data_IF_147903264019
#
_entry.id   IF_147903264019
#
_cell.length_a   1.000
_cell.length_b   1.000
_cell.length_c   1.000
_cell.angle_alpha   90.00
_cell.angle_beta   90.00
_cell.angle_gamma   90.00
#
_symmetry.space_group_name_H-M   'P 1'
#
loop_
_entity.id
_entity.type
_entity.pdbx_description
1 polymer ?
#
# COMPACT_ATOMS: atom_id res chain seq x y z
N UNK A 1 15.98 48.27 -44.73
CA UNK A 1 16.54 48.86 -43.02
C UNK A 1 15.23 49.66 -42.63
N UNK A 2 15.18 48.93 -40.88
CA UNK A 2 15.64 48.30 -40.31
C UNK A 2 14.92 47.60 -39.08
N UNK A 3 14.99 46.62 -38.81
CA UNK A 3 14.59 45.73 -37.62
C UNK A 3 13.36 45.01 -37.37
N UNK A 4 12.88 43.75 -37.06
CA UNK A 4 13.44 42.97 -35.86
C UNK A 4 12.93 41.94 -36.44
N UNK A 5 13.99 40.97 -36.84
CA UNK A 5 14.55 39.81 -36.49
C UNK A 5 13.61 38.71 -35.24
N UNK A 6 13.77 37.54 -35.93
CA UNK A 6 13.34 36.09 -34.65
C UNK A 6 12.54 35.86 -34.19
N UNK A 7 11.86 34.95 -34.79
CA UNK A 7 11.80 33.70 -34.22
C UNK A 7 10.70 32.89 -34.78
N UNK A 8 11.01 31.97 -35.89
CA UNK A 8 10.34 30.99 -36.66
C UNK A 8 10.98 29.55 -36.71
N UNK A 9 10.86 29.17 -35.04
CA UNK A 9 11.24 28.16 -34.49
C UNK A 9 10.30 27.12 -35.61
N UNK A 10 10.73 26.06 -36.22
CA UNK A 10 10.37 24.90 -36.93
C UNK A 10 9.73 24.04 -35.70
N UNK A 11 8.77 23.93 -35.48
CA UNK A 11 8.41 22.80 -35.07
C UNK A 11 7.84 21.69 -35.72
N UNK A 12 8.49 21.00 -36.45
CA UNK A 12 8.39 19.79 -36.72
C UNK A 12 8.29 18.61 -35.65
N UNK A 13 6.95 18.19 -35.70
CA UNK A 13 6.35 17.37 -34.72
C UNK A 13 6.80 16.35 -35.52
N UNK A 14 8.16 15.45 -35.19
CA UNK A 14 8.50 14.07 -35.39
C UNK A 14 7.54 13.39 -34.90
N UNK A 15 6.70 13.03 -35.37
CA UNK A 15 5.69 11.53 -34.44
C UNK A 15 6.72 10.13 -34.78
N UNK A 16 7.55 10.24 -33.58
CA UNK A 16 8.38 9.10 -33.07
C UNK A 16 7.60 7.71 -32.94
N UNK A 17 6.58 7.24 -33.65
CA UNK A 17 5.92 6.03 -33.60
C UNK A 17 6.90 5.21 -32.38
N UNK A 18 6.99 5.27 -31.04
CA UNK A 18 7.86 4.05 -30.12
C UNK A 18 7.20 3.24 -30.47
N UNK A 19 7.13 2.43 -31.07
CA UNK A 19 6.29 0.76 -31.01
C UNK A 19 7.28 0.50 -30.05
N UNK A 20 7.29 0.58 -28.56
CA UNK A 20 7.56 -0.35 -27.66
C UNK A 20 7.30 -1.82 -27.51
N UNK A 21 8.40 -2.24 -28.68
CA UNK A 21 8.74 -3.59 -28.53
C UNK A 21 9.15 -4.01 -27.02
N UNK A 22 8.19 -4.29 -26.61
CA UNK A 22 8.08 -5.13 -25.44
C UNK A 22 9.27 -6.69 -25.69
N UNK A 23 10.19 -5.83 -24.89
CA UNK A 23 11.03 -6.85 -24.71
C UNK A 23 10.59 -7.80 -23.77
N UNK A 24 10.02 -8.96 -24.05
CA UNK A 24 9.50 -9.95 -23.13
C UNK A 24 10.98 -10.73 -22.51
N UNK A 25 11.18 -10.47 -21.31
CA UNK A 25 12.06 -11.12 -20.35
C UNK A 25 11.89 -12.79 -20.74
N UNK A 26 13.03 -13.68 -20.91
CA UNK A 26 12.55 -15.13 -21.05
C UNK A 26 12.30 -16.02 -19.51
N UNK A 27 11.17 -16.37 -19.71
CA UNK A 27 10.58 -17.19 -18.79
C UNK A 27 11.37 -18.17 -18.01
N UNK A 28 11.22 -17.64 -16.76
CA UNK A 28 12.39 -18.67 -15.75
C UNK A 28 12.14 -19.95 -15.80
N UNK A 29 12.94 -20.66 -15.95
CA UNK A 29 13.26 -22.11 -16.11
C UNK A 29 13.90 -23.15 -14.86
N UNK A 30 13.06 -24.32 -14.95
CA UNK A 30 13.68 -25.16 -13.03
C UNK A 30 14.94 -25.52 -13.53
N UNK A 31 16.17 -25.58 -12.83
CA UNK A 31 17.50 -26.05 -12.65
C UNK A 31 17.50 -27.07 -11.78
N UNK A 32 17.99 -27.97 -12.71
CA UNK A 32 18.70 -29.67 -11.59
C UNK A 32 19.79 -29.21 -10.97
N UNK A 33 20.11 -29.68 -9.70
CA UNK A 33 21.38 -29.84 -9.19
C UNK A 33 21.26 -30.74 -7.94
N UNK A 34 22.67 -30.95 -7.27
CA UNK A 34 22.38 -31.62 -5.65
C UNK A 34 22.55 -30.78 -4.81
N UNK A 35 21.39 -31.60 -3.86
CA UNK A 35 21.13 -31.09 -2.40
C UNK A 35 21.68 -32.27 -1.84
N UNK A 36 22.76 -31.57 -0.64
CA UNK A 36 23.49 -32.52 0.43
C UNK A 36 22.61 -31.94 1.63
N UNK A 37 22.31 -33.01 2.42
CA UNK A 37 21.97 -32.45 4.27
C UNK A 37 23.17 -32.28 4.83
N UNK A 38 23.64 -31.81 6.04
CA UNK A 38 24.82 -32.32 6.82
C UNK A 38 23.98 -32.80 8.07
N UNK A 39 22.69 -33.74 7.66
CA UNK A 39 22.13 -34.83 8.68
C UNK A 39 22.34 -36.42 7.96
N UNK A 40 22.80 -36.43 6.20
CA UNK A 40 22.83 -37.09 5.57
C UNK A 40 21.47 -38.12 4.97
N UNK A 41 20.89 -37.25 5.49
CA UNK A 41 18.87 -37.82 5.16
C UNK A 41 18.73 -37.43 3.47
N UNK A 42 17.94 -38.54 3.54
CA UNK A 42 17.53 -39.13 2.02
C UNK A 42 16.62 -37.60 1.42
N UNK A 43 17.22 -37.10 0.43
CA UNK A 43 17.14 -35.71 -0.37
C UNK A 43 15.86 -36.03 -1.15
N UNK A 44 15.38 -37.27 -1.73
CA UNK A 44 14.93 -37.43 -2.76
C UNK A 44 13.41 -37.23 -2.20
N UNK A 45 12.82 -37.23 -1.05
CA UNK A 45 11.27 -36.76 -0.37
C UNK A 45 11.30 -34.96 -0.26
N UNK A 46 12.25 -34.34 -0.94
CA UNK A 46 12.36 -32.94 -1.11
C UNK A 46 12.62 -32.30 -2.26
N UNK A 47 12.57 -32.94 -3.17
CA UNK A 47 12.96 -33.05 -4.99
C UNK A 47 11.91 -33.59 -5.97
N UNK A 48 10.77 -34.44 -4.88
CA UNK A 48 9.69 -35.09 -5.87
C UNK A 48 8.53 -34.35 -6.35
N UNK A 49 8.62 -32.98 -6.05
CA UNK A 49 6.96 -32.11 -6.08
C UNK A 49 5.81 -32.40 -5.61
N UNK A 50 5.83 -33.30 -4.65
CA UNK A 50 5.11 -34.20 -3.55
C UNK A 50 4.77 -33.14 -2.11
N UNK A 51 3.75 -32.88 -2.00
CA UNK A 51 3.25 -32.32 -0.43
C UNK A 51 3.17 -33.33 0.42
N UNK A 52 3.19 -34.57 0.08
CA UNK A 52 2.95 -35.88 1.15
C UNK A 52 4.55 -36.36 1.92
N UNK A 53 5.76 -35.86 0.93
CA UNK A 53 6.86 -36.16 1.93
C UNK A 53 7.82 -34.88 1.85
N UNK A 54 8.36 -35.15 3.22
CA UNK A 54 8.97 -34.02 4.08
C UNK A 54 10.14 -34.55 4.84
N UNK A 55 10.90 -33.57 5.03
CA UNK A 55 12.27 -33.99 5.86
C UNK A 55 12.21 -33.39 7.52
N UNK A 56 11.93 -33.75 8.10
CA UNK A 56 12.05 -32.50 9.60
C UNK A 56 13.49 -32.62 10.19
N UNK A 57 14.29 -31.19 10.26
CA UNK A 57 15.19 -30.56 10.53
C UNK A 57 15.92 -30.03 12.21
N UNK A 58 16.44 -30.31 12.52
CA UNK A 58 16.84 -29.81 13.63
C UNK A 58 17.34 -28.76 13.70
N UNK A 59 17.54 -27.54 14.48
CA UNK A 59 18.25 -25.91 14.54
C UNK A 59 20.10 -26.71 14.59
N UNK A 60 20.58 -25.77 13.29
CA UNK A 60 21.78 -25.75 12.79
C UNK A 60 22.02 -26.98 11.72
N UNK A 61 21.29 -27.53 11.46
CA UNK A 61 21.24 -28.34 9.95
C UNK A 61 21.36 -27.34 9.18
N UNK A 62 22.23 -27.81 7.93
CA UNK A 62 22.66 -26.92 6.51
C UNK A 62 22.47 -28.23 5.40
N UNK A 63 21.63 -27.45 4.51
CA UNK A 63 21.30 -27.80 3.44
C UNK A 63 22.35 -27.21 2.50
N UNK A 64 23.05 -27.66 1.70
CA UNK A 64 23.86 -27.34 0.38
C UNK A 64 23.55 -27.35 -0.39
N UNK A 65 23.13 -26.57 -1.57
CA UNK A 65 22.44 -26.97 -2.56
C UNK A 65 23.43 -26.49 -4.38
N UNK A 66 23.63 -27.10 -4.99
CA UNK A 66 24.46 -26.90 -6.09
C UNK A 66 23.56 -27.51 -7.05
N UNK A 67 23.48 -26.40 -8.17
CA UNK A 67 23.21 -26.19 -9.57
C UNK A 67 23.97 -26.44 -10.54
N UNK A 68 23.28 -26.88 -11.61
CA UNK A 68 23.65 -27.95 -12.86
C UNK A 68 24.11 -26.51 -13.41
N UNK A 69 23.28 -25.24 -13.49
CA UNK A 69 24.04 -24.24 -14.27
C UNK A 69 23.30 -22.91 -12.91
N UNK A 70 23.70 -21.53 -13.81
CA UNK A 70 23.82 -20.21 -12.53
C UNK A 70 22.36 -20.26 -12.14
N UNK A 71 22.08 -19.99 -11.26
CA UNK A 71 20.50 -19.67 -10.66
C UNK A 71 20.44 -18.29 -10.30
N UNK A 72 19.21 -18.13 -10.27
CA UNK A 72 18.71 -16.42 -9.48
C UNK A 72 17.79 -16.67 -8.68
N UNK A 73 17.70 -17.82 -8.16
CA UNK A 73 16.42 -17.93 -7.00
C UNK A 73 16.03 -19.11 -6.76
N UNK A 74 15.51 -19.58 -5.43
CA UNK A 74 15.25 -20.69 -4.60
C UNK A 74 13.74 -20.64 -4.59
N UNK A 75 12.82 -21.58 -5.18
CA UNK A 75 11.52 -21.64 -4.39
C UNK A 75 11.18 -22.87 -3.14
N UNK A 76 11.23 -22.64 -2.43
CA UNK A 76 10.92 -23.58 -0.79
C UNK A 76 9.48 -23.74 -0.63
N UNK A 77 9.00 -25.13 -0.62
CA UNK A 77 8.22 -25.62 -0.08
C UNK A 77 8.54 -25.90 1.42
N UNK A 78 7.60 -25.38 2.83
CA UNK A 78 8.07 -25.51 3.96
C UNK A 78 6.61 -26.74 4.75
N UNK A 79 7.00 -27.84 4.94
CA UNK A 79 5.85 -28.75 5.73
C UNK A 79 4.92 -28.16 7.28
N UNK A 80 5.82 -26.88 7.47
CA UNK A 80 4.67 -26.52 8.55
C UNK A 80 5.46 -25.15 8.66
N UNK A 81 4.57 -23.83 9.48
CA UNK A 81 5.11 -22.45 9.71
C UNK A 81 6.86 -22.43 9.81
N UNK A 82 7.45 -21.57 8.75
CA UNK A 82 8.91 -21.51 8.81
C UNK A 82 9.38 -21.13 9.41
N UNK A 83 10.44 -21.58 10.48
CA UNK A 83 10.97 -20.74 11.41
C UNK A 83 12.40 -19.78 10.72
N UNK A 84 13.12 -19.07 11.52
CA UNK A 84 13.99 -18.08 10.73
C UNK A 84 15.33 -18.79 10.26
N UNK A 85 16.26 -18.77 8.97
CA UNK A 85 16.92 -19.49 8.65
C UNK A 85 17.78 -18.36 7.95
N UNK A 86 19.26 -19.24 7.80
CA UNK A 86 20.53 -18.30 7.41
C UNK A 86 20.55 -18.22 5.83
N UNK A 87 20.68 -17.92 5.10
CA UNK A 87 21.11 -18.32 3.58
C UNK A 87 22.37 -17.52 3.04
N UNK A 88 23.33 -18.49 3.12
CA UNK A 88 24.43 -18.66 2.64
C UNK A 88 25.17 -18.44 1.15
N UNK A 89 24.99 -16.81 0.74
CA UNK A 89 25.63 -16.64 -0.86
C UNK A 89 27.49 -16.60 -0.57
N UNK A 90 27.93 -16.40 0.25
CA UNK A 90 29.28 -15.31 0.54
C UNK A 90 29.32 -15.65 1.90
N UNK A 91 30.51 -14.76 2.33
CA UNK A 91 30.72 -13.78 4.00
C UNK A 91 29.13 -12.80 3.68
N UNK A 92 28.45 -13.23 5.33
CA UNK A 92 27.54 -12.27 5.84
C UNK A 92 26.42 -12.49 6.12
N UNK A 93 26.05 -13.77 6.01
CA UNK A 93 24.55 -14.43 5.73
C UNK A 93 23.30 -14.14 5.43
N UNK A 94 22.14 -13.90 4.84
CA UNK A 94 20.81 -13.02 4.86
C UNK A 94 19.72 -14.01 5.95
N UNK A 95 19.17 -13.41 6.73
CA UNK A 95 18.18 -14.19 7.28
C UNK A 95 16.87 -14.32 6.40
N UNK A 96 16.33 -15.37 6.30
CA UNK A 96 15.28 -15.51 6.00
C UNK A 96 14.28 -16.30 6.58
N UNK A 97 12.99 -16.95 6.18
CA UNK A 97 11.92 -17.58 6.85
C UNK A 97 11.37 -16.48 8.01
N UNK A 98 11.46 -15.33 7.50
CA UNK A 98 10.92 -14.11 8.82
C UNK A 98 9.27 -14.54 8.80
N UNK A 99 8.35 -14.26 7.84
CA UNK A 99 7.19 -14.03 7.93
C UNK A 99 6.84 -15.67 8.16
N UNK A 100 7.10 -16.71 8.43
CA UNK A 100 6.00 -18.13 8.60
C UNK A 100 5.64 -18.64 7.17
N UNK A 101 5.97 -18.06 6.22
CA UNK A 101 5.33 -18.70 5.12
C UNK A 101 5.43 -20.02 4.59
N UNK A 102 4.62 -20.92 4.20
CA UNK A 102 4.69 -22.30 3.78
C UNK A 102 5.56 -22.22 2.31
N UNK A 103 5.44 -21.29 1.62
CA UNK A 103 5.80 -20.96 0.31
C UNK A 103 6.32 -20.41 -0.13
N UNK A 104 7.93 -20.01 0.09
CA UNK A 104 9.05 -18.98 0.04
C UNK A 104 9.91 -18.98 -1.23
N UNK A 105 9.60 -17.31 -2.26
CA UNK A 105 10.59 -17.31 -3.60
C UNK A 105 11.71 -16.53 -2.33
N UNK A 106 13.41 -17.05 -2.74
CA UNK A 106 14.13 -16.50 -2.17
C UNK A 106 14.52 -16.02 -3.78
N UNK A 107 14.87 -14.56 -4.06
CA UNK A 107 15.80 -13.97 -5.27
C UNK A 107 17.12 -14.31 -4.86
N UNK A 108 18.03 -14.01 -5.50
CA UNK A 108 19.75 -14.22 -5.22
C UNK A 108 19.94 -12.38 -6.19
N UNK A 109 20.48 -11.61 -5.40
CA UNK A 109 20.97 -10.69 -6.08
C UNK A 109 21.81 -10.67 -7.59
N UNK A 110 22.81 -11.75 -7.35
CA UNK A 110 23.96 -11.95 -8.39
C UNK A 110 23.58 -13.70 -8.84
N UNK A 111 24.00 -13.96 -10.43
CA UNK A 111 23.46 -15.44 -10.51
C UNK A 111 24.74 -16.36 -9.98
N UNK A 112 24.55 -17.32 -9.42
CA UNK A 112 25.27 -18.62 -8.50
C UNK A 112 25.31 -19.55 -8.68
N UNK A 113 25.75 -20.69 -8.75
CA UNK A 113 25.97 -21.78 -9.00
C UNK A 113 25.66 -22.84 -7.36
N UNK A 114 25.52 -21.82 -6.23
CA UNK A 114 25.58 -22.54 -5.02
C UNK A 114 25.32 -21.85 -3.91
N UNK A 115 24.48 -22.32 -3.18
CA UNK A 115 24.13 -22.12 -1.40
C UNK A 115 24.05 -22.40 -0.98
N UNK A 116 24.11 -22.16 0.71
CA UNK A 116 23.83 -23.18 1.69
C UNK A 116 22.34 -21.84 2.45
N UNK A 117 22.02 -23.31 3.09
CA UNK A 117 20.93 -22.83 4.04
C UNK A 117 20.51 -23.48 5.29
N UNK A 118 21.00 -22.57 6.39
CA UNK A 118 20.87 -22.78 7.34
C UNK A 118 19.87 -22.51 8.90
N UNK A 119 19.37 -23.75 8.97
CA UNK A 119 18.24 -23.84 10.11
C UNK A 119 18.75 -23.23 11.46
N UNK A 120 18.24 -22.34 11.92
CA UNK A 120 18.50 -21.30 13.44
C UNK A 120 17.98 -22.84 14.52
N UNK A 121 16.32 -22.93 14.05
CA UNK A 121 15.74 -23.18 14.79
C UNK A 121 15.44 -24.55 13.85
N UNK A 122 14.09 -25.67 14.81
CA UNK A 122 13.66 -26.86 13.79
C UNK A 122 12.90 -26.31 12.75
N UNK A 123 12.71 -27.12 11.36
CA UNK A 123 11.98 -26.55 10.17
C UNK A 123 11.76 -28.31 9.71
N UNK A 124 10.86 -27.59 8.81
CA UNK A 124 9.80 -28.78 8.13
C UNK A 124 10.26 -28.77 6.74
N UNK A 125 11.08 -29.23 5.17
CA UNK A 125 10.86 -28.98 4.26
C UNK A 125 10.27 -30.02 3.24
N UNK A 126 9.43 -30.00 2.67
CA UNK A 126 8.98 -30.58 1.98
C UNK A 126 9.06 -30.29 0.18
N UNK A 127 9.79 -29.58 -0.31
CA UNK A 127 10.71 -29.04 -1.85
C UNK A 127 11.08 -28.21 -2.05
N UNK A 128 12.34 -28.30 -2.58
CA UNK A 128 13.07 -27.14 -3.08
C UNK A 128 13.34 -27.26 -4.42
N UNK A 129 12.79 -25.96 -5.04
CA UNK A 129 12.92 -25.86 -6.96
C UNK A 129 14.24 -24.96 -7.29
N UNK A 130 14.95 -25.17 -7.82
CA UNK A 130 15.58 -24.03 -8.74
C UNK A 130 15.24 -23.05 -9.80
N UNK A 131 15.75 -21.69 -9.69
CA UNK A 131 15.26 -21.25 -11.29
C UNK A 131 16.23 -20.39 -11.70
N UNK A 132 16.44 -19.91 -12.83
CA UNK A 132 17.31 -19.21 -13.95
C UNK A 132 17.12 -18.11 -13.36
N UNK A 133 17.89 -17.05 -14.31
CA UNK A 133 17.13 -15.45 -14.55
C UNK A 133 15.67 -15.51 -15.06
N UNK A 134 14.91 -14.58 -15.12
CA UNK A 134 13.61 -14.84 -15.92
C UNK A 134 12.49 -14.07 -15.27
N UNK A 135 11.36 -13.93 -16.06
CA UNK A 135 10.32 -13.94 -15.50
C UNK A 135 9.78 -15.23 -14.92
N UNK A 136 9.49 -15.35 -13.76
CA UNK A 136 9.00 -16.20 -13.15
C UNK A 136 7.64 -16.66 -13.41
N UNK A 137 7.68 -18.20 -13.56
CA UNK A 137 5.93 -18.99 -14.12
C UNK A 137 5.49 -18.83 -12.86
N UNK A 138 3.66 -18.62 -13.71
CA UNK A 138 3.07 -17.93 -12.73
C UNK A 138 2.13 -19.16 -11.51
N UNK A 139 2.99 -20.37 -11.37
CA UNK A 139 2.93 -20.79 -10.21
C UNK A 139 4.06 -21.05 -9.26
N UNK A 140 5.08 -19.69 -9.18
CA UNK A 140 6.01 -19.66 -8.40
C UNK A 140 5.62 -18.42 -7.60
N UNK A 141 5.24 -18.80 -6.01
CA UNK A 141 4.39 -17.99 -5.11
C UNK A 141 5.19 -16.89 -4.53
N UNK A 142 5.15 -15.90 -4.84
CA UNK A 142 5.80 -14.57 -4.05
C UNK A 142 5.08 -13.61 -2.94
N UNK A 143 4.70 -13.83 -1.92
CA UNK A 143 3.81 -13.67 -0.90
C UNK A 143 4.18 -12.49 -0.47
N UNK A 144 3.27 -11.12 -0.48
CA UNK A 144 3.03 -9.98 0.55
C UNK A 144 2.82 -10.69 1.78
N UNK A 145 3.30 -9.94 2.88
CA UNK A 145 2.55 -9.90 4.33
C UNK A 145 1.02 -9.89 4.11
N UNK A 146 0.28 -10.18 5.04
CA UNK A 146 -0.99 -9.95 5.53
C UNK A 146 -1.36 -8.58 5.21
N UNK A 147 -2.61 -7.71 5.02
CA UNK A 147 -2.81 -6.37 4.82
C UNK A 147 -2.56 -5.49 5.70
N UNK A 148 -2.06 -4.38 5.93
CA UNK A 148 -2.78 -3.66 7.13
C UNK A 148 -3.44 -3.36 7.52
N UNK A 149 -4.62 -3.03 6.15
CA UNK A 149 -6.04 -2.84 5.83
C UNK A 149 -6.29 -3.49 4.26
N UNK A 150 -7.91 -4.28 4.59
CA UNK A 150 -8.23 -4.74 3.50
C UNK A 150 -9.89 -4.13 2.67
N UNK A 151 -9.33 -4.29 1.55
CA UNK A 151 -10.40 -3.62 0.58
C UNK A 151 -11.87 -4.35 1.11
N UNK A 152 -11.42 -5.82 0.97
CA UNK A 152 -12.43 -6.57 1.27
C UNK A 152 -11.65 -7.64 2.38
N UNK A 153 -12.22 -8.28 3.44
CA UNK A 153 -11.91 -9.39 4.23
C UNK A 153 -13.17 -10.52 3.83
N UNK A 154 -12.27 -11.87 3.39
CA UNK A 154 -13.19 -13.11 3.24
C UNK A 154 -12.88 -13.64 4.21
N UNK A 155 -13.80 -14.31 5.32
CA UNK A 155 -13.65 -14.96 5.88
C UNK A 155 -13.97 -16.81 5.59
N UNK A 156 -13.41 -17.29 5.31
CA UNK A 156 -13.44 -18.74 5.04
C UNK A 156 -13.58 -19.60 6.12
N UNK A 157 -14.78 -20.78 6.03
CA UNK A 157 -14.59 -21.93 7.04
C UNK A 157 -13.77 -23.13 7.26
N UNK A 158 -13.70 -23.28 5.80
CA UNK A 158 -12.52 -24.44 5.61
C UNK A 158 -11.62 -23.91 4.22
N UNK A 159 -10.85 -24.84 4.13
CA UNK A 159 -9.86 -25.00 3.03
C UNK A 159 -10.78 -25.39 1.59
N UNK A 160 -10.95 -24.42 0.79
CA UNK A 160 -12.04 -24.75 -0.67
C UNK A 160 -13.04 -23.99 -0.85
N UNK A 161 -14.00 -23.87 0.68
CA UNK A 161 -14.64 -22.89 0.36
C UNK A 161 -14.60 -21.09 0.70
N UNK A 162 -13.52 -20.73 0.16
CA UNK A 162 -13.08 -19.48 -0.67
C UNK A 162 -12.84 -19.31 -2.24
N UNK A 163 -13.12 -20.81 -2.27
CA UNK A 163 -13.16 -20.87 -4.24
C UNK A 163 -14.87 -21.67 -4.42
N UNK A 164 -15.33 -21.87 -3.32
CA UNK A 164 -16.65 -22.71 -3.79
C UNK A 164 -17.40 -21.59 -3.58
N UNK A 165 -18.07 -21.24 -2.31
CA UNK A 165 -18.79 -20.17 -2.42
C UNK A 165 -18.32 -18.78 -2.78
N UNK A 166 -17.11 -18.26 -2.14
CA UNK A 166 -16.41 -17.61 -2.55
C UNK A 166 -15.98 -17.10 -4.05
N UNK A 167 -15.64 -18.08 -4.83
CA UNK A 167 -15.36 -17.98 -5.82
C UNK A 167 -15.32 -16.41 -6.96
N UNK A 168 -16.45 -16.18 -6.82
CA UNK A 168 -16.96 -14.86 -7.76
C UNK A 168 -16.36 -13.33 -7.11
N UNK A 169 -15.82 -13.64 -6.22
CA UNK A 169 -15.14 -12.48 -5.39
C UNK A 169 -13.67 -12.21 -5.55
N UNK A 170 -12.27 -13.74 -5.96
CA UNK A 170 -11.25 -13.56 -5.73
C UNK A 170 -10.15 -12.98 -7.01
N UNK A 171 -10.81 -13.66 -8.07
CA UNK A 171 -10.24 -13.57 -9.77
C UNK A 171 -10.30 -11.71 -9.79
N UNK A 172 -11.83 -11.17 -9.55
CA UNK A 172 -11.78 -10.35 -10.04
C UNK A 172 -11.21 -9.40 -9.23
N UNK A 173 -11.61 -8.95 -7.60
CA UNK A 173 -11.29 -8.13 -6.73
C UNK A 173 -9.95 -7.83 -6.34
N UNK A 174 -9.30 -9.49 -6.09
CA UNK A 174 -8.09 -9.60 -5.74
C UNK A 174 -6.96 -9.20 -7.65
N UNK A 175 -7.34 -10.17 -8.28
CA UNK A 175 -6.68 -10.41 -9.63
C UNK A 175 -6.63 -9.03 -10.44
N UNK A 176 -7.89 -9.11 -10.97
CA UNK A 176 -8.23 -8.27 -11.70
C UNK A 176 -8.08 -6.78 -11.48
N UNK A 177 -8.74 -6.04 -10.13
CA UNK A 177 -8.55 -4.78 -10.01
C UNK A 177 -7.62 -4.26 -9.14
N UNK A 178 -6.66 -5.45 -8.25
CA UNK A 178 -5.41 -5.22 -7.62
C UNK A 178 -6.14 -4.69 -6.15
N UNK A 179 -6.84 -4.87 -5.79
CA UNK A 179 -7.68 -4.44 -4.29
C UNK A 179 -6.84 -5.76 -3.22
N UNK A 180 -6.59 -5.06 -1.91
CA UNK A 180 -6.31 -5.77 -0.92
C UNK A 180 -7.22 -6.83 -0.49
N UNK A 181 -7.14 -7.61 -0.84
CA UNK A 181 -8.21 -8.86 -0.64
C UNK A 181 -7.46 -9.45 0.44
N UNK A 182 -8.19 -9.68 1.97
CA UNK A 182 -7.49 -10.25 2.89
C UNK A 182 -8.28 -11.74 3.57
N UNK A 183 -8.19 -12.60 2.95
CA UNK A 183 -8.75 -14.20 3.40
C UNK A 183 -8.06 -14.46 4.47
N UNK A 184 -8.98 -14.66 5.53
CA UNK A 184 -8.79 -15.82 6.84
C UNK A 184 -9.78 -16.84 6.79
N UNK A 185 -9.01 -17.58 7.15
CA UNK A 185 -9.18 -19.22 7.39
C UNK A 185 -10.30 -19.53 8.92
N UNK A 186 -11.21 -19.61 8.89
CA UNK A 186 -11.40 -20.35 10.45
C UNK A 186 -10.84 -21.68 10.87
N UNK A 187 -10.43 -22.42 10.23
CA UNK A 187 -10.29 -24.09 10.39
C UNK A 187 -8.63 -24.22 10.09
N UNK A 188 -7.64 -24.39 10.58
CA UNK A 188 -6.46 -25.05 10.41
C UNK A 188 -6.50 -26.66 10.26
N UNK A 189 -5.25 -27.18 9.55
CA UNK A 189 -4.93 -28.74 9.39
C UNK A 189 -3.98 -29.09 9.59
N UNK A 190 -3.22 -28.47 10.86
CA UNK A 190 -2.03 -29.58 11.39
C UNK A 190 -2.03 -30.46 12.18
N UNK A 191 -3.33 -31.01 12.42
CA UNK A 191 -3.84 -32.08 13.28
C UNK A 191 -4.75 -33.08 12.53
N UNK A 192 -4.66 -32.75 11.16
CA UNK A 192 -5.41 -33.48 10.33
C UNK A 192 -4.34 -33.67 8.65
N UNK A 193 -4.99 -33.01 7.44
CA UNK A 193 -5.00 -33.12 6.27
C UNK A 193 -4.29 -31.94 5.88
N UNK A 194 -2.81 -32.15 6.62
CA UNK A 194 -2.04 -30.79 6.32
C UNK A 194 -1.92 -30.10 5.09
N UNK A 195 -1.69 -31.10 4.14
CA UNK A 195 -1.95 -30.92 2.69
C UNK A 195 -2.38 -29.25 2.21
N UNK A 196 -3.67 -29.54 3.09
CA UNK A 196 -4.70 -28.74 2.49
C UNK A 196 -4.29 -27.33 3.37
N UNK A 197 -3.38 -26.94 3.86
CA UNK A 197 -2.17 -25.62 3.99
C UNK A 197 -1.91 -25.39 2.83
N UNK A 198 -1.46 -26.45 2.02
CA UNK A 198 -0.34 -26.14 0.87
C UNK A 198 -1.69 -25.65 -0.43
N UNK A 199 -2.56 -26.63 -0.54
CA UNK A 199 -3.92 -26.15 -1.47
C UNK A 199 -4.31 -24.89 -1.13
N UNK A 200 -4.83 -24.57 -0.01
CA UNK A 200 -5.00 -23.36 0.20
C UNK A 200 -4.29 -22.15 -0.65
N UNK A 201 -2.35 -22.09 -0.78
CA UNK A 201 -2.01 -21.01 -1.01
C UNK A 201 -2.14 -20.98 -2.68
N UNK A 202 -2.14 -22.84 -3.25
CA UNK A 202 -2.09 -22.57 -4.45
C UNK A 202 -3.42 -22.17 -4.93
N UNK A 203 -4.53 -22.70 -4.93
CA UNK A 203 -5.98 -21.94 -5.01
C UNK A 203 -6.08 -20.38 -4.71
N UNK A 204 -5.53 -19.92 -3.80
CA UNK A 204 -5.62 -18.56 -3.60
C UNK A 204 -4.54 -17.70 -4.32
N UNK A 205 -3.43 -17.76 -4.59
CA UNK A 205 -2.24 -17.87 -5.66
C UNK A 205 -2.73 -18.25 -7.22
N UNK A 206 -3.06 -18.70 -7.52
CA UNK A 206 -3.99 -18.68 -9.02
C UNK A 206 -5.13 -17.87 -9.27
N UNK A 207 -6.52 -17.78 -7.92
CA UNK A 207 -7.08 -16.89 -8.00
C UNK A 207 -6.65 -15.18 -8.17
N UNK A 208 -5.21 -15.09 -7.82
CA UNK A 208 -4.68 -13.36 -7.82
C UNK A 208 -4.39 -13.03 -6.81
N UNK A 209 -4.88 -13.82 -5.71
CA UNK A 209 -4.30 -12.96 -4.03
C UNK A 209 -3.10 -13.41 -4.27
N UNK A 210 -2.20 -12.05 -3.06
CA UNK A 210 -0.98 -11.71 -3.15
C UNK A 210 -0.43 -11.54 -1.58
N UNK A 211 -1.49 -11.43 -0.98
CA UNK A 211 -1.45 -10.89 0.61
C UNK A 211 -1.72 -12.39 0.79
N UNK A 212 -0.41 -12.98 2.17
CA UNK A 212 -0.86 -14.09 2.58
C UNK A 212 -1.88 -14.33 3.59
N UNK A 213 -2.65 -15.28 3.56
CA UNK A 213 -3.88 -15.32 4.23
C UNK A 213 -4.12 -15.25 5.96
N UNK A 214 -4.08 -15.43 6.53
CA UNK A 214 -4.33 -15.55 8.09
C UNK A 214 -5.45 -16.71 8.60
N UNK A 215 -4.96 -18.01 8.84
CA UNK A 215 -5.20 -18.85 9.57
C UNK A 215 -5.35 -19.07 11.09
N UNK A 216 -6.96 -19.65 11.12
CA UNK A 216 -6.95 -19.32 12.88
C UNK A 216 -6.92 -19.99 13.88
N UNK A 217 -6.41 -20.02 14.67
CA UNK A 217 -5.93 -21.69 15.61
C UNK A 217 -7.13 -22.39 15.58
N UNK A 218 -7.99 -23.16 15.11
CA UNK A 218 -8.97 -23.99 15.33
C UNK A 218 -8.99 -25.12 14.45
N UNK A 219 -9.07 -25.91 15.02
CA UNK A 219 -9.17 -27.27 14.28
C UNK A 219 -9.90 -27.90 13.15
N UNK A 220 -9.86 -28.10 12.05
CA UNK A 220 -10.83 -28.54 11.33
C UNK A 220 -11.89 -29.72 11.85
N UNK A 221 -12.86 -29.89 12.59
CA UNK A 221 -13.70 -30.75 13.35
C UNK A 221 -15.12 -30.12 12.77
N UNK A 222 -15.38 -31.41 11.85
CA UNK A 222 -16.92 -30.99 11.38
C UNK A 222 -18.25 -31.48 12.46
N UNK A 223 -19.21 -30.45 12.40
CA UNK A 223 -20.34 -30.00 12.49
C UNK A 223 -21.84 -30.09 11.95
N UNK A 224 -22.69 -30.84 12.36
CA UNK A 224 -23.74 -31.20 11.89
C UNK A 224 -24.33 -29.11 12.09
N UNK A 225 -24.55 -28.96 13.07
CA UNK A 225 -25.39 -27.79 12.68
C UNK A 225 -24.39 -27.31 13.91
N UNK A 226 -24.93 -25.58 13.88
CA UNK A 226 -24.45 -24.37 14.50
C UNK A 226 -24.54 -24.58 16.26
N UNK A 227 -25.48 -25.17 16.89
CA UNK A 227 -25.26 -25.99 18.41
C UNK A 227 -23.88 -26.98 18.59
N UNK A 228 -24.09 -28.08 17.28
CA UNK A 228 -22.81 -28.65 17.78
C UNK A 228 -21.54 -27.64 17.55
N UNK A 229 -21.62 -27.27 16.33
CA UNK A 229 -20.09 -26.16 16.34
C UNK A 229 -20.01 -25.68 17.04
N UNK A 230 -20.77 -24.60 18.12
CA UNK A 230 -21.02 -24.26 19.39
C UNK A 230 -20.04 -24.92 20.31
N UNK A 231 -20.34 -25.83 20.73
CA UNK A 231 -19.90 -26.69 21.69
C UNK A 231 -18.34 -27.05 21.41
N UNK A 232 -18.25 -27.53 20.16
CA UNK A 232 -16.79 -27.80 19.47
C UNK A 232 -15.81 -26.75 19.71
N UNK A 233 -16.46 -25.71 19.05
CA UNK A 233 -15.09 -24.06 18.61
C UNK A 233 -16.08 -23.19 19.95
N UNK A 234 -16.51 -23.12 20.81
CA UNK A 234 -17.16 -21.99 21.85
C UNK A 234 -17.52 -20.62 21.18
N UNK A 235 -18.93 -19.98 21.21
CA UNK A 235 -18.98 -19.05 20.80
C UNK A 235 -18.30 -18.23 21.21
N UNK A 236 -18.21 -17.75 22.03
CA UNK A 236 -17.28 -16.33 23.00
C UNK A 236 -16.03 -16.49 21.98
N UNK A 237 -14.66 -17.45 21.80
CA UNK A 237 -14.31 -17.50 21.33
C UNK A 237 -13.94 -17.26 19.63
N UNK A 238 -15.04 -17.89 19.17
CA UNK A 238 -15.53 -17.55 17.80
C UNK A 238 -15.52 -16.09 17.50
N UNK A 239 -16.52 -15.66 18.42
CA UNK A 239 -16.98 -14.09 18.09
C UNK A 239 -15.61 -13.24 18.58
N UNK A 240 -14.65 -13.58 19.97
CA UNK A 240 -13.44 -13.00 19.96
C UNK A 240 -12.86 -12.40 18.63
N UNK A 241 -12.34 -13.91 17.80
CA UNK A 241 -11.89 -13.73 17.08
C UNK A 241 -12.27 -13.35 15.66
N UNK A 242 -13.61 -13.19 15.40
CA UNK A 242 -13.89 -12.69 14.05
C UNK A 242 -14.10 -10.70 14.03
N UNK A 243 -14.09 -10.73 15.76
CA UNK A 243 -13.84 -9.21 15.93
C UNK A 243 -12.38 -8.89 16.30
N UNK A 244 -11.70 -9.70 16.54
CA UNK A 244 -10.14 -9.05 16.26
C UNK A 244 -9.60 -8.82 15.10
N UNK A 245 -10.01 -9.67 14.01
CA UNK A 245 -9.94 -10.17 12.41
C UNK A 245 -10.47 -8.71 11.89
N UNK A 246 -11.84 -8.25 12.13
CA UNK A 246 -12.01 -7.12 11.33
C UNK A 246 -11.29 -5.47 12.03
N UNK A 247 -11.32 -6.00 13.68
CA UNK A 247 -10.17 -4.71 14.15
C UNK A 247 -8.72 -4.63 13.37
N UNK A 248 -8.36 -6.18 13.48
CA UNK A 248 -6.72 -6.08 12.61
C UNK A 248 -6.45 -5.82 10.98
N UNK A 249 -7.57 -6.09 11.01
CA UNK A 249 -7.54 -5.87 9.11
C UNK A 249 -8.45 -4.81 8.74
N UNK A 250 -9.29 -4.29 9.69
CA UNK A 250 -10.08 -3.08 9.34
C UNK A 250 -11.00 -2.81 7.62
N UNK A 251 -11.68 -4.25 7.81
CA UNK A 251 -12.37 -4.28 6.03
C UNK A 251 -12.99 -3.15 5.77
N UNK A 252 -12.95 -2.42 4.54
CA UNK A 252 -14.13 -2.18 4.22
C UNK A 252 -15.57 -2.73 3.58
N UNK A 253 -15.15 -3.74 3.32
CA UNK A 253 -16.07 -4.95 3.07
C UNK A 253 -15.81 -6.30 3.74
N UNK A 254 -16.62 -6.78 4.67
CA UNK A 254 -16.64 -8.21 5.18
C UNK A 254 -17.32 -9.00 4.47
N UNK A 255 -17.08 -10.68 4.04
CA UNK A 255 -17.79 -11.43 3.92
C UNK A 255 -17.72 -12.55 4.61
N UNK A 256 -18.73 -13.27 4.76
CA UNK A 256 -18.78 -14.58 5.49
C UNK A 256 -19.57 -15.89 4.55
N UNK A 257 -20.04 -16.47 5.32
CA UNK A 257 -20.55 -18.54 4.72
C UNK A 257 -21.99 -17.58 4.80
N UNK A 258 -23.09 -18.73 4.23
CA UNK A 258 -24.34 -18.47 4.58
C UNK A 258 -25.19 -18.80 6.27
N UNK A 259 -25.61 -18.19 6.59
CA UNK A 259 -26.66 -18.04 7.78
C UNK A 259 -27.06 -19.91 8.20
N UNK A 260 -27.62 -20.34 6.90
CA UNK A 260 -27.90 -21.98 7.12
C UNK A 260 -26.86 -22.93 6.70
N UNK A 261 -25.59 -22.34 6.20
CA UNK A 261 -24.26 -23.05 6.28
C UNK A 261 -24.56 -23.79 4.95
N UNK A 262 -24.77 -23.19 4.11
CA UNK A 262 -25.22 -23.57 2.18
C UNK A 262 -25.77 -24.99 2.18
N UNK A 263 -25.13 -26.04 2.28
CA UNK A 263 -25.65 -27.23 2.75
C UNK A 263 -25.88 -27.97 4.16
N UNK A 264 -25.94 -26.43 5.25
CA UNK A 264 -26.16 -27.24 6.55
C UNK A 264 -25.04 -27.10 7.06
N UNK A 265 -23.89 -27.00 6.68
CA UNK A 265 -22.79 -26.97 7.80
C UNK A 265 -22.56 -25.93 8.91
N UNK A 266 -22.58 -26.78 9.73
CA UNK A 266 -22.40 -26.26 11.48
C UNK A 266 -21.41 -24.91 11.43
N UNK A 267 -20.36 -25.24 10.87
CA UNK A 267 -18.78 -24.31 11.01
C UNK A 267 -19.59 -23.37 10.03
N UNK A 268 -20.10 -23.22 8.86
CA UNK A 268 -20.55 -22.23 8.49
C UNK A 268 -21.17 -21.53 9.34
N UNK A 269 -22.27 -22.26 9.39
CA UNK A 269 -23.47 -21.30 10.54
C UNK A 269 -23.16 -20.54 11.30
N UNK A 270 -21.77 -21.14 12.21
CA UNK A 270 -20.77 -20.44 13.05
C UNK A 270 -20.17 -19.00 12.93
N UNK A 271 -20.05 -19.32 11.58
CA UNK A 271 -18.73 -17.98 11.72
C UNK A 271 -19.83 -17.12 11.06
N UNK A 272 -20.92 -17.71 9.71
CA UNK A 272 -21.92 -16.43 9.54
C UNK A 272 -22.67 -15.83 11.11
N UNK A 273 -22.78 -16.34 11.68
CA UNK A 273 -23.96 -15.83 13.29
C UNK A 273 -22.46 -15.04 13.67
N UNK A 274 -20.88 -15.27 13.63
CA UNK A 274 -20.48 -14.61 14.53
C UNK A 274 -19.74 -13.56 13.61
N UNK A 275 -19.61 -13.29 12.25
CA UNK A 275 -19.35 -12.20 11.56
C UNK A 275 -21.23 -11.05 12.37
N UNK A 276 -21.96 -11.60 11.62
CA UNK A 276 -22.95 -10.49 12.24
C UNK A 276 -23.42 -10.19 12.88
N UNK A 277 -22.63 -10.59 14.42
CA UNK A 277 -22.46 -10.45 15.90
C UNK A 277 -21.61 -9.12 16.42
N UNK A 278 -20.62 -9.37 15.26
CA UNK A 278 -18.67 -9.02 15.28
C UNK A 278 -18.95 -7.51 14.84
N UNK A 279 -20.01 -7.65 13.85
CA UNK A 279 -19.85 -6.18 12.83
C UNK A 279 -20.83 -5.02 13.89
N UNK A 280 -21.32 -5.42 14.79
CA UNK A 280 -22.12 -4.71 15.23
C UNK A 280 -21.59 -4.26 16.75
N UNK A 281 -20.86 -5.08 17.31
CA UNK A 281 -20.01 -4.92 18.74
C UNK A 281 -18.31 -4.16 18.33
N UNK A 282 -18.28 -4.47 17.07
CA UNK A 282 -16.33 -4.16 16.71
C UNK A 282 -15.89 -2.80 17.10
N UNK A 283 -16.83 -2.12 17.15
CA UNK A 283 -16.44 -0.51 17.68
C UNK A 283 -17.03 -0.53 18.90
N UNK A 284 -17.12 -1.29 20.00
CA UNK A 284 -17.67 -1.23 21.20
C UNK A 284 -16.09 -1.78 21.96
N UNK A 285 -14.73 -0.79 22.25
CA UNK A 285 -14.04 -0.91 22.84
C UNK A 285 -13.72 -1.96 24.26
N UNK A 286 -15.16 -1.82 25.14
CA UNK A 286 -15.06 -2.80 26.00
C UNK A 286 -15.50 -4.18 25.86
N UNK A 287 -16.03 -4.61 24.73
CA UNK A 287 -15.67 -5.82 23.79
C UNK A 287 -14.36 -6.08 23.54
N UNK A 288 -13.99 -7.55 24.13
CA UNK A 288 -12.92 -8.02 24.09
C UNK A 288 -11.73 -7.10 23.91
N UNK A 289 -11.55 -6.39 25.01
CA UNK A 289 -10.70 -4.91 25.07
C UNK A 289 -9.14 -5.16 24.79
N UNK A 290 -8.17 -6.77 24.98
CA UNK A 290 -6.99 -6.90 24.36
C UNK A 290 -6.97 -6.69 22.74
N UNK A 291 -8.30 -6.92 21.69
CA UNK A 291 -8.13 -6.50 20.14
C UNK A 291 -8.23 -5.22 20.57
N UNK A 292 -8.96 -4.28 21.01
CA UNK A 292 -9.05 -3.14 20.87
C UNK A 292 -8.10 -2.26 21.24
N UNK A 293 -7.59 -3.06 21.73
CA UNK A 293 -6.26 -2.28 22.63
C UNK A 293 -4.17 -1.99 21.33
N UNK A 294 -5.05 -3.51 21.08
CA UNK A 294 -3.83 -3.68 19.89
C UNK A 294 -3.86 -3.04 18.90
N UNK A 295 -4.86 -3.12 17.88
CA UNK A 295 -5.60 -2.77 16.97
C UNK A 295 -6.67 -1.06 16.72
N UNK A 296 -7.09 -0.87 17.84
CA UNK A 296 -8.05 -0.18 17.53
C UNK A 296 -9.12 -0.91 17.60
N UNK A 297 -10.21 -0.43 17.36
CA UNK A 297 -12.08 -0.58 17.24
C UNK A 297 -12.27 -0.06 15.77
N UNK A 298 -13.16 -0.82 14.97
CA UNK A 298 -13.67 -0.74 13.88
C UNK A 298 -14.96 -0.71 13.42
N UNK A 299 -15.66 0.13 12.28
CA UNK A 299 -17.09 0.12 11.84
C UNK A 299 -16.55 -0.20 10.35
N UNK A 300 -17.19 -1.40 10.19
CA UNK A 300 -17.55 -2.04 8.98
C UNK A 300 -18.54 -1.49 7.92
N UNK A 301 -17.69 -0.87 7.06
CA UNK A 301 -18.73 -0.01 5.80
C UNK A 301 -20.02 -0.97 5.33
N UNK A 302 -19.79 -2.45 5.12
CA UNK A 302 -20.68 -2.87 4.29
C UNK A 302 -20.42 -4.68 5.00
N UNK A 303 -21.23 -4.92 5.11
CA UNK A 303 -21.15 -6.79 5.11
C UNK A 303 -21.95 -7.79 4.15
N UNK A 304 -21.40 -8.49 3.78
CA UNK A 304 -22.06 -9.42 3.06
C UNK A 304 -22.13 -10.98 3.58
N UNK A 305 -23.29 -11.77 3.29
CA UNK A 305 -23.33 -12.95 3.94
C UNK A 305 -23.54 -13.69 2.19
N UNK A 306 -22.99 -14.68 1.95
CA UNK A 306 -23.30 -15.54 0.80
C UNK A 306 -24.77 -16.13 1.21
N UNK A 307 -25.43 -16.37 -0.26
CA UNK A 307 -26.88 -16.34 -0.30
C UNK A 307 -27.53 -15.95 0.22
N UNK A 308 -27.73 -14.78 1.57
CA UNK A 308 -28.60 -13.79 2.11
C UNK A 308 -29.87 -12.95 1.28
N UNK A 309 -30.78 -13.42 1.79
CA UNK A 309 -32.42 -12.96 0.97
C UNK A 309 -32.23 -11.92 0.93
N UNK A 310 -31.52 -10.49 1.75
CA UNK A 310 -32.43 -9.54 1.66
C UNK A 310 -30.85 -8.80 0.54
N UNK A 311 -31.67 -7.56 0.12
CA UNK A 311 -30.46 -6.41 -0.75
C UNK A 311 -29.37 -7.46 -1.38
N UNK A 312 -30.19 -8.56 -2.51
CA UNK A 312 -28.93 -9.43 -3.07
C UNK A 312 -28.32 -8.78 -4.10
N UNK A 313 -27.01 -9.35 -4.72
CA UNK A 313 -26.34 -8.56 -5.08
C UNK A 313 -25.59 -10.21 -6.02
N UNK A 314 -25.83 -9.94 -7.07
CA UNK A 314 -25.04 -10.91 -8.30
C UNK A 314 -24.23 -10.24 -8.97
N UNK A 315 -22.79 -10.90 -8.82
CA UNK A 315 -21.97 -11.08 -9.39
C UNK A 315 -21.68 -11.04 -10.53
N UNK A 316 -20.86 -10.49 -11.71
CA UNK A 316 -20.73 -10.83 -12.80
C UNK A 316 -19.23 -11.73 -13.11
N UNK A 317 -19.51 -13.01 -13.16
CA UNK A 317 -18.23 -14.07 -13.64
C UNK A 317 -18.04 -14.23 -14.98
N UNK A 318 -18.57 -13.85 -15.83
CA UNK A 318 -18.71 -13.90 -16.68
C UNK A 318 -17.52 -13.12 -18.07
N UNK A 319 -17.66 -11.84 -17.60
CA UNK A 319 -16.54 -11.07 -18.36
C UNK A 319 -15.21 -11.52 -18.24
N UNK A 320 -14.01 -11.53 -19.28
CA UNK A 320 -13.39 -11.69 -19.87
C UNK A 320 -12.25 -10.47 -18.80
N UNK A 321 -11.29 -11.42 -18.17
CA UNK A 321 -10.30 -10.65 -17.23
C UNK A 321 -8.95 -10.27 -18.05
N UNK A 322 -8.40 -9.51 -18.06
CA UNK A 322 -7.33 -8.75 -18.88
C UNK A 322 -6.29 -9.44 -17.89
N UNK A 323 -5.84 -9.52 -16.74
CA UNK A 323 -5.25 -9.95 -15.90
C UNK A 323 -5.02 -11.39 -15.99
N UNK A 324 -5.82 -12.03 -16.26
CA UNK A 324 -6.04 -13.80 -16.77
C UNK A 324 -5.89 -14.39 -17.95
N UNK A 325 -5.60 -13.58 -18.97
CA UNK A 325 -5.26 -13.79 -20.27
C UNK A 325 -6.70 -13.72 -21.19
N UNK A 326 -7.70 -12.88 -20.50
CA UNK A 326 -9.26 -13.21 -20.88
C UNK A 326 -10.24 -14.48 -20.48
N UNK A 327 -9.86 -14.91 -19.65
CA UNK A 327 -10.22 -16.08 -18.54
C UNK A 327 -11.43 -14.88 -17.84
N UNK A 328 -12.69 -15.68 -17.67
CA UNK A 328 -13.79 -15.46 -16.94
C UNK A 328 -13.25 -15.09 -15.34
N UNK A 329 -13.90 -14.56 -14.73
CA UNK A 329 -13.60 -15.21 -12.88
C UNK A 329 -14.29 -16.26 -12.72
N UNK A 330 -15.23 -16.80 -13.11
CA UNK A 330 -15.57 -18.53 -13.11
C UNK A 330 -15.17 -19.56 -13.73
N UNK A 331 -13.99 -18.82 -15.02
CA UNK A 331 -13.25 -20.18 -15.03
C UNK A 331 -12.20 -19.98 -14.05
N UNK A 332 -11.27 -19.20 -13.98
CA UNK A 332 -10.17 -18.56 -13.20
C UNK A 332 -10.92 -19.72 -11.58
N UNK A 333 -11.64 -19.00 -10.75
CA UNK A 333 -12.27 -19.87 -10.14
C UNK A 333 -12.27 -21.70 -10.07
N UNK A 334 -13.12 -22.03 -10.91
CA UNK A 334 -13.10 -23.42 -11.57
C UNK A 334 -11.52 -23.80 -11.79
N UNK A 335 -10.80 -22.91 -12.06
CA UNK A 335 -9.12 -23.88 -12.23
C UNK A 335 -8.52 -23.73 -10.88
N UNK A 336 -8.86 -22.77 -10.27
CA UNK A 336 -8.09 -22.54 -8.46
C UNK A 336 -8.99 -23.90 -7.64
N UNK A 337 -9.71 -24.16 -8.10
CA UNK A 337 -10.49 -25.11 -6.87
C UNK A 337 -9.97 -26.38 -7.39
N UNK A 338 -9.80 -27.03 -8.57
CA UNK A 338 -8.91 -27.90 -9.06
C UNK A 338 -7.38 -28.33 -8.03
N UNK A 339 -6.94 -26.99 -8.23
CA UNK A 339 -5.81 -27.41 -6.58
C UNK A 339 -6.09 -27.59 -5.48
N UNK A 340 -7.54 -27.55 -4.93
CA UNK A 340 -7.44 -28.24 -3.70
C UNK A 340 -7.44 -29.72 -4.16
N UNK A 341 -6.44 -30.49 -4.52
CA UNK A 341 -6.55 -31.89 -5.20
C UNK A 341 -7.12 -32.74 -4.50
N UNK A 342 -6.74 -33.14 -2.98
CA UNK A 342 -7.32 -33.57 -1.47
C UNK A 342 -9.02 -33.71 -1.58
N UNK A 343 -9.68 -32.39 -2.13
CA UNK A 343 -11.05 -32.11 -1.83
C UNK A 343 -12.03 -32.25 -3.55
N UNK A 344 -11.15 -33.25 -4.25
CA UNK A 344 -11.73 -33.42 -6.05
C UNK A 344 -12.73 -34.68 -5.79
N UNK A 345 -12.57 -35.53 -4.80
CA UNK A 345 -13.40 -36.54 -4.41
C UNK A 345 -14.79 -36.33 -4.36
N UNK A 346 -15.15 -35.30 -3.26
CA UNK A 346 -16.23 -34.77 -3.45
C UNK A 346 -17.20 -34.30 -4.56
N UNK A 347 -18.75 -34.22 -4.63
CA UNK A 347 -19.75 -33.42 -5.17
C UNK A 347 -19.54 -32.03 -5.95
N UNK A 348 -19.09 -31.37 -5.58
CA UNK A 348 -19.30 -29.89 -4.93
C UNK A 348 -18.43 -29.45 -5.66
N UNK A 349 -18.61 -28.58 -6.56
CA UNK A 349 -18.26 -27.80 -7.93
C UNK A 349 -18.12 -26.25 -7.87
N UNK A 350 -17.00 -25.42 -8.23
CA UNK A 350 -17.45 -23.94 -9.15
C UNK A 350 -18.46 -23.80 -9.94
N UNK A 351 -19.77 -23.10 -9.27
CA UNK A 351 -20.80 -22.76 -10.52
C UNK A 351 -21.31 -20.99 -10.08
N UNK A 352 -21.81 -20.39 -11.22
CA UNK A 352 -22.72 -19.21 -10.69
C UNK A 352 -24.31 -19.08 -11.11
N UNK A 353 -24.45 -20.56 -11.30
CA UNK A 353 -26.22 -20.51 -11.87
C UNK A 353 -26.61 -21.59 -10.45
N UNK A 354 -26.19 -22.43 -9.75
CA UNK A 354 -26.59 -23.33 -9.34
C UNK A 354 -26.50 -22.67 -7.97
N UNK A 355 -27.25 -23.76 -6.95
CA UNK A 355 -28.08 -23.12 -5.43
C UNK A 355 -27.12 -22.68 -4.66
N UNK A 356 -25.73 -23.11 -4.70
CA UNK A 356 -24.35 -22.70 -3.81
C UNK A 356 -23.46 -21.56 -4.73
N UNK A 357 -23.99 -21.07 -5.32
CA UNK A 357 -23.34 -20.22 -6.64
C UNK A 357 -22.44 -19.49 -6.11
N UNK A 358 -21.58 -18.95 -6.12
CA UNK A 358 -20.49 -17.97 -5.88
C UNK A 358 -20.45 -16.93 -6.45
N UNK A 359 -21.54 -16.39 -7.20
CA UNK A 359 -21.72 -15.22 -7.40
C UNK A 359 -22.99 -14.20 -6.51
N UNK A 360 -23.35 -15.28 -5.79
CA UNK A 360 -24.68 -15.14 -5.17
C UNK A 360 -24.54 -14.56 -3.90
N UNK A 361 -24.97 -12.95 -3.34
CA UNK A 361 -24.30 -12.44 -2.25
C UNK A 361 -25.60 -11.76 -1.46
N UNK A 362 -26.17 -11.42 -0.22
CA UNK A 362 -26.64 -10.46 0.17
C UNK A 362 -26.37 -9.32 1.11
N UNK A 363 -26.70 -7.86 0.61
CA UNK A 363 -25.86 -6.99 1.78
C UNK A 363 -27.20 -7.02 3.50
N UNK A 364 -25.95 -7.77 4.06
CA UNK A 364 -26.41 -7.91 5.66
C UNK A 364 -26.56 -6.58 6.49
N UNK A 365 -25.01 -5.84 6.34
CA UNK A 365 -24.88 -4.66 7.11
C UNK A 365 -24.78 -3.18 5.70
N UNK A 366 -25.18 -2.00 5.76
CA UNK A 366 -24.30 -0.95 5.16
C UNK A 366 -24.49 -0.05 5.81
N UNK A 367 -23.57 0.87 6.15
CA UNK A 367 -23.28 1.95 6.77
C UNK A 367 -23.18 3.04 5.38
N UNK A 368 -22.87 3.07 4.29
CA UNK A 368 -23.27 3.53 2.79
C UNK A 368 -24.05 3.90 2.17
N UNK A 369 -25.29 2.98 2.31
CA UNK A 369 -26.13 2.67 1.50
C UNK A 369 -26.34 1.32 0.81
N UNK A 370 -27.77 1.18 0.42
CA UNK A 370 -27.56 -0.34 -0.46
C UNK A 370 -27.33 -0.45 -2.05
N UNK A 371 -26.75 -1.52 -2.63
CA UNK A 371 -25.85 -1.23 -3.77
C UNK A 371 -27.06 -1.30 -4.68
N UNK A 372 -26.44 -0.79 -5.89
CA UNK A 372 -27.27 -0.90 -7.44
C UNK A 372 -26.14 -1.39 -8.56
N UNK A 373 -26.39 -2.63 -8.67
CA UNK A 373 -25.58 -3.68 -9.66
C UNK A 373 -24.97 -4.94 -8.98
N UNK A 374 -23.59 -4.98 -9.47
CA UNK A 374 -22.88 -6.14 -9.08
C UNK A 374 -21.59 -6.08 -8.71
N UNK A 375 -21.55 -5.08 -7.81
CA UNK A 375 -19.97 -4.68 -7.18
C UNK A 375 -20.39 -4.78 -5.52
N UNK A 376 -19.23 -5.59 -4.92
CA UNK A 376 -19.60 -5.09 -3.26
C UNK A 376 -18.61 -4.18 -2.60
N UNK A 377 -17.81 -3.38 -3.66
CA UNK A 377 -17.34 -1.98 -3.36
C UNK A 377 -18.38 -0.70 -3.52
N UNK A 378 -19.13 -1.07 -4.39
CA UNK A 378 -20.20 0.03 -4.87
C UNK A 378 -20.04 0.95 -3.66
N UNK A 379 -20.23 2.19 -3.78
CA UNK A 379 -20.49 3.21 -2.84
C UNK A 379 -18.98 3.72 -1.67
N UNK A 380 -18.01 2.50 -2.23
CA UNK A 380 -16.95 2.53 -1.34
C UNK A 380 -15.52 3.14 -2.16
N UNK A 381 -14.64 4.05 -1.76
CA UNK A 381 -13.44 4.27 -2.56
C UNK A 381 -12.37 3.58 -1.75
N UNK A 382 -11.59 2.44 -2.83
CA UNK A 382 -10.52 1.59 -1.97
C UNK A 382 -9.31 2.02 -1.47
N UNK A 383 -8.89 1.48 -0.59
CA UNK A 383 -7.95 2.21 0.11
C UNK A 383 -6.47 2.90 -0.64
N UNK A 384 -6.05 1.95 -1.33
CA UNK A 384 -4.71 2.32 -2.37
C UNK A 384 -5.34 3.71 -2.86
N UNK A 385 -6.47 4.06 -3.32
CA UNK A 385 -6.71 5.54 -4.14
C UNK A 385 -7.02 6.64 -2.91
N UNK A 386 -7.89 6.14 -1.92
CA UNK A 386 -7.46 6.84 -0.71
C UNK A 386 -6.32 7.79 -0.30
N UNK A 387 -5.53 6.48 -0.12
CA UNK A 387 -4.10 7.05 0.08
C UNK A 387 -2.99 7.98 -0.89
N UNK A 388 -4.00 7.77 -2.26
CA UNK A 388 -2.79 8.47 -3.25
C UNK A 388 -3.31 10.17 -3.29
N UNK A 389 -4.81 9.79 -3.21
CA UNK A 389 -5.82 11.19 -2.85
C UNK A 389 -5.36 12.27 -1.76
N UNK A 390 -4.84 11.74 -0.66
CA UNK A 390 -4.41 12.22 0.38
C UNK A 390 -2.94 12.77 0.08
N UNK A 391 -2.25 12.11 -0.70
CA UNK A 391 -0.85 12.53 -0.61
C UNK A 391 -0.68 13.58 -1.58
N UNK A 392 -1.48 13.70 -2.59
CA UNK A 392 -1.94 14.56 -3.54
C UNK A 392 -2.59 16.10 -3.00
N UNK A 393 -3.42 15.91 -1.83
CA UNK A 393 -3.81 16.66 -1.11
C UNK A 393 -2.76 17.51 -0.17
N UNK A 394 -2.42 16.80 0.54
CA UNK A 394 -0.86 17.01 1.12
C UNK A 394 -0.09 18.08 0.54
N UNK A 395 0.54 17.30 -0.77
CA UNK A 395 1.49 18.16 -1.67
C UNK A 395 0.90 19.58 -2.35
N UNK A 396 -0.60 19.62 -2.55
CA UNK A 396 -1.19 20.62 -3.12
C UNK A 396 -1.08 21.28 -1.57
N UNK A 397 -1.77 21.07 -0.57
CA UNK A 397 -1.33 22.48 0.55
C UNK A 397 0.03 22.46 1.27
N UNK A 398 0.97 21.77 0.88
CA UNK A 398 2.23 21.84 0.97
C UNK A 398 2.36 22.88 0.09
N UNK A 399 2.26 23.00 -1.56
CA UNK A 399 2.59 24.01 -2.54
C UNK A 399 2.08 24.92 -1.57
N UNK A 400 0.60 25.31 -1.69
CA UNK A 400 -0.17 26.31 -1.44
C UNK A 400 0.81 27.34 -0.46
N UNK A 401 0.47 26.88 0.57
CA UNK A 401 1.27 27.47 1.69
C UNK A 401 2.88 27.89 1.62
N UNK A 402 3.70 27.39 0.70
CA UNK A 402 4.94 27.47 0.12
C UNK A 402 4.73 29.47 -0.63
N UNK A 403 3.74 29.32 -1.77
CA UNK A 403 3.34 29.56 -2.33
C UNK A 403 2.71 31.19 -1.28
N UNK A 404 1.85 31.18 -0.56
CA UNK A 404 1.84 31.98 0.06
C UNK A 404 3.04 32.99 0.97
N UNK A 405 3.41 31.77 1.25
CA UNK A 405 4.83 32.09 2.18
C UNK A 405 5.65 33.61 1.23
N UNK A 406 6.04 32.99 0.07
CA UNK A 406 6.83 33.68 -0.71
C UNK A 406 6.05 34.97 -1.27
N UNK A 407 4.51 35.02 -1.26
CA UNK A 407 4.03 36.12 -2.01
C UNK A 407 4.10 37.23 -0.42
N UNK A 408 3.66 36.83 0.68
CA UNK A 408 3.81 37.39 1.88
C UNK A 408 5.46 38.15 2.16
N UNK A 409 6.16 37.28 1.71
CA UNK A 409 7.75 37.86 2.02
C UNK A 409 8.11 38.76 0.87
N UNK A 410 7.63 38.36 -0.88
CA UNK A 410 7.56 39.69 -1.82
C UNK A 410 6.95 40.93 -1.37
N UNK A 411 5.98 40.79 -0.79
CA UNK A 411 5.15 42.08 0.10
C UNK A 411 5.96 42.62 1.30
N UNK A 412 6.46 42.16 1.84
CA UNK A 412 7.39 42.57 3.20
C UNK A 412 8.72 43.22 2.30
N UNK A 413 9.00 43.02 1.96
CA UNK A 413 10.39 43.48 1.02
C UNK A 413 9.73 44.73 0.06
N UNK A 414 8.71 44.20 -0.81
CA UNK A 414 7.90 45.66 -1.56
C UNK A 414 7.94 46.99 -0.38
N UNK A 415 7.06 46.57 0.59
CA UNK A 415 6.85 47.30 1.95
C UNK A 415 8.02 48.29 2.14
N UNK A 416 9.35 47.36 2.99
CA UNK A 416 10.33 47.97 3.20
C UNK A 416 11.44 48.63 2.36
N UNK A 417 10.93 48.51 0.93
CA UNK A 417 11.46 48.94 -0.12
C UNK A 417 11.05 50.45 -0.29
N UNK A 418 9.79 50.57 0.15
CA UNK A 418 8.61 51.70 -0.12
C UNK A 418 9.13 52.64 0.86
N UNK A 419 9.49 52.10 2.07
CA UNK A 419 9.95 52.63 3.17
C UNK A 419 11.37 53.61 3.08
N UNK A 420 11.95 52.76 2.65
CA UNK A 420 13.64 52.96 2.08
C UNK A 420 13.37 54.51 1.24
N UNK A 421 12.18 53.55 0.05
CA UNK A 421 12.61 55.47 -0.49
C UNK A 421 11.93 56.39 -0.01
N UNK A 422 10.85 56.59 1.02
CA UNK A 422 10.15 57.43 1.85
C UNK A 422 11.49 58.31 2.35
N UNK A 423 12.09 57.17 3.01
CA UNK A 423 13.35 57.73 3.79
C UNK A 423 14.54 58.63 3.27
N UNK A 424 14.73 58.37 1.60
CA UNK A 424 15.78 58.89 0.62
C UNK A 424 15.21 59.99 0.59
N UNK A 425 13.62 60.11 0.07
CA UNK A 425 13.60 61.28 -1.07
C UNK A 425 13.14 62.66 0.53
N UNK A 426 12.68 61.81 1.87
CA UNK A 426 12.60 63.17 2.78
C UNK A 426 13.94 63.57 3.19
N UNK A 427 15.26 62.94 3.16
CA UNK A 427 16.45 63.12 3.11
C UNK A 427 16.66 63.85 1.93
N UNK A 428 16.18 63.66 0.72
CA UNK A 428 16.95 64.83 -0.38
C UNK A 428 15.95 66.52 -0.38
N UNK A 429 14.74 65.92 0.34
CA UNK A 429 13.93 67.22 0.47
C UNK A 429 14.68 68.28 1.63
N UNK A 430 15.48 67.29 2.72
CA UNK A 430 16.33 68.34 4.18
C UNK A 430 17.66 69.03 3.52
N UNK A 431 17.88 68.14 2.74
CA UNK A 431 19.77 68.71 1.96
C UNK A 431 19.43 69.54 1.53
N UNK A 432 18.30 69.71 0.51
CA UNK A 432 17.91 70.50 -0.45
C UNK A 432 17.18 71.93 -0.07
N UNK A 433 16.65 71.79 1.42
CA UNK A 433 16.23 73.16 2.39
C UNK A 433 17.70 73.95 3.03
N UNK A 434 17.92 72.88 3.68
CA UNK A 434 19.75 73.16 4.41
C UNK A 434 20.73 74.08 2.94
N UNK A 435 20.38 73.44 2.29
CA UNK A 435 21.19 73.99 0.92
C UNK A 435 20.78 75.52 0.77
N UNK A 436 19.23 75.75 0.27
CA UNK A 436 18.83 76.81 0.21
C UNK A 436 18.94 78.11 1.58
N UNK A 437 18.65 77.49 2.92
CA UNK A 437 19.33 78.07 3.84
C UNK A 437 20.47 78.18 3.64
N UNK A 438 21.81 77.79 3.79
CA UNK A 438 22.86 78.30 3.40
C UNK A 438 23.56 79.40 2.10
N UNK A 439 22.28 79.28 1.29
CA UNK A 439 22.51 80.46 0.41
C UNK A 439 22.12 81.81 0.39
N UNK A 440 20.72 81.50 0.99
CA UNK A 440 20.28 82.74 1.66
C UNK A 440 21.11 83.33 2.42
N UNK A 441 21.82 82.93 3.57
CA UNK A 441 22.72 82.99 4.95
C UNK A 441 24.03 83.67 3.79
N UNK A 442 24.35 82.99 2.79
CA UNK A 442 25.83 84.20 2.25
C UNK A 442 25.25 85.25 1.63
N UNK A 443 23.62 85.26 0.91
CA UNK A 443 23.41 85.89 0.43
C UNK A 443 23.27 87.79 1.46
N UNK A 444 22.29 87.16 2.44
CA UNK A 444 22.65 87.96 3.68
C UNK A 444 24.14 88.75 4.10
N UNK A 445 25.12 88.08 4.00
CA UNK A 445 25.99 87.89 4.14
C UNK A 445 26.61 89.29 3.13
N UNK A 446 26.46 88.73 2.21
CA UNK A 446 26.90 89.99 1.30
C UNK A 446 25.88 91.12 1.11
N UNK A 447 25.39 91.22 1.58
CA UNK A 447 24.15 92.60 1.59
C UNK A 447 25.04 93.24 2.81
N UNK A 448 25.01 92.38 4.34
CA UNK A 448 25.16 93.36 5.37
C UNK A 448 26.97 94.09 5.12
N UNK A 449 27.94 92.92 3.88
CA UNK A 449 28.82 93.26 4.02
C UNK A 449 28.91 94.97 2.91
N UNK A 450 28.22 94.67 1.97
CA UNK A 450 28.11 95.81 1.16
C UNK A 450 27.48 97.00 1.61
N UNK A 451 26.55 97.01 2.88
CA UNK A 451 25.57 97.48 3.06
C UNK A 451 26.87 98.39 4.40
N UNK A 452 27.30 97.56 5.00
CA UNK A 452 28.88 98.15 5.77
C UNK A 452 29.89 99.20 4.98
N UNK A 453 29.99 98.59 3.78
CA UNK A 453 30.91 99.08 2.70
C UNK A 453 30.47 100.61 2.60
N UNK A 454 29.26 100.36 2.05
CA UNK A 454 28.16 101.99 1.86
C UNK A 454 28.06 103.06 2.95
N UNK A 455 28.02 102.28 4.20
CA UNK A 455 28.19 103.23 5.09
C UNK A 455 29.14 103.59 5.41
N UNK A 456 30.72 103.17 5.32
CA UNK A 456 31.95 103.15 5.45
C UNK A 456 31.94 104.63 4.53
N UNK A 457 31.65 104.30 3.45
CA UNK A 457 31.39 105.31 2.06
C UNK A 457 30.86 106.88 2.47
N UNK A 458 29.65 106.33 2.78
CA UNK A 458 28.83 107.82 3.39
C UNK A 458 29.67 108.03 4.85
N UNK A 459 30.62 107.82 6.02
CA UNK A 459 31.01 108.09 6.78
C UNK A 459 32.34 108.55 6.13
N UNK A 460 32.72 108.36 5.41
CA UNK A 460 33.96 109.32 4.59
C UNK A 460 33.67 110.30 3.91
N UNK A 461 32.32 110.18 3.25
CA UNK A 461 31.77 111.24 3.17
C UNK A 461 31.08 112.57 3.73
N UNK A 462 30.36 112.29 5.31
CA UNK A 462 30.31 113.12 6.06
C UNK A 462 31.44 113.44 6.77
N UNK A 463 32.31 112.94 6.86
CA UNK A 463 33.69 113.04 7.32
C UNK A 463 34.13 113.97 6.73
N UNK A 464 34.49 113.79 5.29
CA UNK A 464 34.64 115.27 4.22
C UNK A 464 33.98 116.34 3.93
N UNK A 465 32.58 116.07 4.66
CA UNK A 465 31.54 117.64 4.64
C UNK A 465 31.50 118.03 5.68
N UNK A 466 32.27 117.55 7.11
CA UNK A 466 32.48 118.23 8.52
C UNK A 466 33.49 118.49 7.80
N UNK A 467 35.10 118.16 7.26
CA UNK A 467 36.04 118.80 6.81
C UNK A 467 35.39 120.09 6.39
N UNK A 468 34.58 119.87 5.50
CA UNK A 468 34.46 121.36 4.70
C UNK A 468 33.36 122.28 5.68
N UNK A 469 32.75 121.82 6.32
CA UNK A 469 32.12 122.79 7.51
C UNK A 469 33.05 123.06 8.77
N UNK A 470 34.26 122.85 8.99
CA UNK A 470 35.43 123.28 9.71
C UNK A 470 35.92 124.24 8.85
N UNK A 471 35.75 124.88 7.88
CA UNK A 471 36.48 125.51 6.69
C UNK A 471 34.90 127.05 6.52
N UNK A 472 34.11 127.04 7.13
CA UNK A 472 33.27 128.00 7.32
C UNK A 472 32.41 128.43 8.16
N UNK A 473 31.88 129.15 8.76
CA UNK A 473 31.67 130.36 9.87
C UNK A 473 31.53 129.64 10.92
#
# INVERSE_FOLDING_TARGET
>A
MKKLLTMLGILTVVFMVCLSDKVYADEATTVGGNIELSSGEDVSLITDNSYYTSIEMGGGTTITVTANSPIKGAYIVWGSPVNEWTLGLGEGGIKCGTNGFLHEYISFQDATKSFTMTMDSGNTITDITLYTDGELPSNVQVWKPECDKADIMLLSSHADDEILFFGGILPYYAGELDLEVQVVYFSQYWTGETIREHEKLDGLWHSGVKNYPYTADFDDIYADNLEEAKQIFGYEKTLDFVVEMIRKFKPQVAVAQDENGEYGHGTHMLTAAAMKEAVQISMDSSKYPNSADKYGVWDVPKTYLHLYGENQVILDCRTPLDSFGGKTTLEVAQESYKLHVSQQWCWYYVDDEYEYSCAKFGLYRSAVGVDTGNDLMKNLIDYKTQFKDEQERLERESIAAHEAELESESIAIAESIAVAEDIIETQKNNDRKQTVVFVIVIIVVIVVSLAGIYLIMLNRAANNRKKKRRNKK
#
